data_IF_990324137647
#
_entry.id   IF_990324137647
#
_cell.length_a   1.000
_cell.length_b   1.000
_cell.length_c   1.000
_cell.angle_alpha   90.00
_cell.angle_beta   90.00
_cell.angle_gamma   90.00
#
_symmetry.space_group_name_H-M   'P 1'
#
loop_
_entity.id
_entity.type
_entity.pdbx_description
1 polymer ?
#
# COMPACT_ATOMS: atom_id res chain seq x y z
N UNK A 1 -11.14 -13.69 -15.58
CA UNK A 1 -12.20 -14.86 -14.50
C UNK A 1 -13.65 -14.46 -15.34
N UNK A 2 -14.39 -16.01 -15.39
CA UNK A 2 -15.31 -15.83 -16.38
C UNK A 2 -16.75 -15.76 -15.56
N UNK A 3 -16.51 -15.98 -14.46
CA UNK A 3 -17.64 -16.67 -13.29
C UNK A 3 -16.87 -16.51 -11.80
N UNK A 4 -17.58 -16.55 -10.74
CA UNK A 4 -17.14 -16.20 -9.59
C UNK A 4 -17.27 -17.47 -9.40
N UNK A 5 -15.95 -17.95 -8.46
CA UNK A 5 -15.69 -19.37 -8.10
C UNK A 5 -16.94 -19.84 -7.15
N UNK A 6 -17.39 -21.38 -7.33
CA UNK A 6 -18.32 -21.83 -6.41
C UNK A 6 -18.00 -22.29 -4.76
N UNK A 7 -16.31 -21.94 -4.80
CA UNK A 7 -15.33 -22.61 -3.27
C UNK A 7 -14.37 -21.83 -3.76
N UNK A 8 -13.39 -21.16 -2.81
CA UNK A 8 -12.21 -20.79 -2.62
C UNK A 8 -11.74 -21.65 -1.18
N UNK A 9 -10.87 -22.59 -1.56
CA UNK A 9 -9.92 -23.63 -0.66
C UNK A 9 -8.03 -22.62 -0.35
N UNK A 10 -8.30 -22.17 0.93
CA UNK A 10 -7.14 -21.92 1.24
C UNK A 10 -6.13 -22.55 2.56
N UNK A 11 -5.29 -23.17 1.89
CA UNK A 11 -4.36 -24.17 2.80
C UNK A 11 -3.15 -23.63 3.17
N UNK A 12 -3.39 -23.30 4.58
CA UNK A 12 -2.29 -22.48 5.20
C UNK A 12 -0.74 -23.34 5.15
N UNK A 13 -0.74 -24.46 5.08
CA UNK A 13 0.55 -25.46 5.09
C UNK A 13 1.36 -24.76 4.20
N UNK A 14 0.61 -24.39 2.66
CA UNK A 14 1.18 -23.84 1.80
C UNK A 14 2.30 -22.42 1.87
N UNK A 15 1.90 -21.75 2.74
CA UNK A 15 2.83 -20.66 3.27
C UNK A 15 3.78 -21.32 3.63
N UNK A 16 3.99 -22.33 4.69
CA UNK A 16 5.72 -22.84 4.69
C UNK A 16 6.29 -22.54 3.48
N UNK A 17 6.21 -22.98 2.44
CA UNK A 17 7.16 -22.94 1.04
C UNK A 17 7.32 -21.70 0.50
N UNK A 18 6.67 -20.41 1.06
CA UNK A 18 7.15 -19.32 0.66
C UNK A 18 8.79 -18.66 0.95
N UNK A 19 8.90 -18.11 0.17
CA UNK A 19 10.42 -17.31 0.50
C UNK A 19 9.89 -16.02 1.88
N UNK A 20 10.75 -15.68 2.72
CA UNK A 20 10.48 -13.95 4.03
C UNK A 20 9.47 -13.32 2.95
N UNK A 21 10.81 -13.00 1.90
CA UNK A 21 10.42 -11.83 0.68
C UNK A 21 8.76 -11.99 0.47
N UNK A 22 8.24 -12.82 0.15
CA UNK A 22 6.99 -13.49 -0.61
C UNK A 22 5.77 -13.12 0.39
N UNK A 23 6.09 -14.11 1.69
CA UNK A 23 5.35 -13.99 2.95
C UNK A 23 4.77 -12.22 3.19
N UNK A 24 6.09 -11.56 3.11
CA UNK A 24 6.16 -10.26 3.72
C UNK A 24 5.21 -9.10 2.73
N UNK A 25 5.35 -9.62 1.30
CA UNK A 25 4.45 -9.05 0.58
C UNK A 25 2.98 -8.95 0.77
N UNK A 26 2.49 -10.10 0.89
CA UNK A 26 1.24 -9.99 1.31
C UNK A 26 0.67 -9.24 2.73
N UNK A 27 1.47 -8.40 3.38
CA UNK A 27 1.40 -8.02 4.32
C UNK A 27 0.28 -6.50 4.30
N UNK A 28 0.83 -6.34 3.14
CA UNK A 28 1.26 -4.62 3.09
C UNK A 28 -0.81 -5.04 2.06
N UNK A 29 -0.76 -5.78 1.81
CA UNK A 29 -2.33 -5.80 1.18
C UNK A 29 -3.60 -5.80 2.38
N UNK A 30 -3.00 -6.37 3.60
CA UNK A 30 -3.89 -6.25 4.67
C UNK A 30 -3.62 -4.95 5.88
N UNK A 31 -2.24 -4.82 5.30
CA UNK A 31 -2.13 -2.91 5.77
C UNK A 31 -3.03 -2.10 5.32
N UNK A 32 -2.96 -2.06 3.79
CA UNK A 32 -3.65 -1.44 2.87
C UNK A 32 -5.67 -1.11 3.17
N UNK A 33 -6.04 -2.51 3.19
CA UNK A 33 -7.47 -2.94 3.37
C UNK A 33 -8.02 -2.15 5.19
N UNK A 34 -6.83 -2.35 6.13
CA UNK A 34 -7.11 -2.07 7.33
C UNK A 34 -7.16 -0.61 7.39
N UNK A 35 -6.20 -0.18 6.93
CA UNK A 35 -6.19 1.68 6.46
C UNK A 35 -7.13 2.12 5.93
N UNK A 36 -8.07 1.78 5.01
CA UNK A 36 -9.12 2.44 3.98
C UNK A 36 -10.64 1.73 4.60
N UNK A 37 -10.44 0.98 5.70
CA UNK A 37 -11.92 0.08 5.97
C UNK A 37 -11.59 -0.39 7.31
N UNK A 38 -10.66 -0.48 8.21
CA UNK A 38 -10.85 -0.80 9.36
C UNK A 38 -9.88 -0.72 10.31
N UNK A 39 -10.27 -0.10 11.27
CA UNK A 39 -9.37 0.72 12.35
C UNK A 39 -8.79 -0.57 13.56
N UNK A 40 -9.79 -1.55 14.01
CA UNK A 40 -9.59 -2.13 14.69
C UNK A 40 -8.62 -3.20 14.04
N UNK A 41 -8.87 -3.46 13.09
CA UNK A 41 -7.84 -4.43 12.07
C UNK A 41 -6.14 -4.13 11.95
N UNK A 42 -6.24 -2.63 11.58
CA UNK A 42 -4.87 -1.68 11.83
C UNK A 42 -4.52 -1.79 13.14
N UNK A 43 -4.87 -1.86 14.10
CA UNK A 43 -4.41 -1.85 15.64
C UNK A 43 -4.18 -3.32 16.08
N UNK A 44 -4.86 -4.43 15.16
CA UNK A 44 -4.23 -5.37 15.57
C UNK A 44 -3.21 -6.05 14.86
N UNK A 45 -2.67 -5.59 13.29
CA UNK A 45 -1.40 -5.47 12.71
C UNK A 45 -0.18 -4.79 13.32
N UNK A 46 -0.54 -3.83 14.40
CA UNK A 46 0.25 -2.67 14.84
C UNK A 46 0.63 -3.64 15.94
N UNK A 47 -0.42 -4.02 16.91
CA UNK A 47 0.13 -5.13 17.72
C UNK A 47 0.62 -6.29 17.71
N UNK A 48 0.59 -6.70 16.78
CA UNK A 48 1.13 -8.15 16.58
C UNK A 48 2.55 -7.83 15.29
N UNK A 49 3.24 -7.01 15.02
CA UNK A 49 4.04 -6.46 13.93
C UNK A 49 5.15 -7.39 14.51
N UNK A 50 5.27 -7.21 15.45
CA UNK A 50 6.94 -8.26 15.45
C UNK A 50 6.92 -10.01 15.16
N UNK A 51 5.69 -10.17 16.07
CA UNK A 51 5.39 -11.61 15.53
C UNK A 51 5.19 -11.69 13.83
N UNK A 52 4.81 -10.53 13.87
CA UNK A 52 4.51 -10.76 12.04
C UNK A 52 5.49 -10.56 11.27
N UNK A 53 6.72 -9.75 11.80
CA UNK A 53 7.96 -9.22 11.18
C UNK A 53 8.53 -10.92 11.24
N UNK A 54 8.83 -11.55 12.08
CA UNK A 54 9.38 -12.99 12.36
C UNK A 54 8.60 -14.45 11.86
N UNK A 55 7.36 -14.33 10.86
CA UNK A 55 6.68 -14.91 10.90
C UNK A 55 6.02 -15.95 11.32
N UNK A 56 5.56 -15.21 12.56
CA UNK A 56 5.07 -16.44 13.72
C UNK A 56 3.22 -16.68 12.87
N UNK A 57 3.25 -18.34 12.81
CA UNK A 57 2.17 -18.60 12.64
C UNK A 57 0.74 -18.07 13.03
N UNK A 58 0.50 -18.33 14.31
CA UNK A 58 -0.57 -17.65 14.91
C UNK A 58 -1.16 -16.23 14.25
N UNK A 59 -0.09 -15.26 14.52
CA UNK A 59 0.00 -13.87 13.70
C UNK A 59 -0.67 -13.99 12.54
N UNK A 60 0.12 -14.39 11.51
CA UNK A 60 0.01 -14.51 10.02
C UNK A 60 -1.29 -15.68 9.24
N UNK A 61 -1.67 -16.18 10.37
CA UNK A 61 -3.33 -16.75 10.10
C UNK A 61 -4.04 -15.67 10.95
N UNK A 62 -4.06 -15.25 11.53
CA UNK A 62 -5.06 -13.88 12.23
C UNK A 62 -5.46 -12.96 11.12
N UNK A 63 -4.03 -12.32 10.70
CA UNK A 63 -4.30 -11.15 9.59
C UNK A 63 -4.61 -11.88 8.30
N UNK A 64 -4.17 -13.43 7.95
CA UNK A 64 -5.14 -13.86 6.66
C UNK A 64 -6.58 -13.79 6.48
N UNK A 65 -6.79 -14.33 7.96
CA UNK A 65 -8.59 -14.51 8.25
C UNK A 65 -9.03 -13.34 8.33
N UNK A 66 -8.78 -12.09 8.46
CA UNK A 66 -9.28 -10.90 8.81
C UNK A 66 -9.30 -10.58 7.29
N UNK A 67 -8.19 -10.19 6.67
CA UNK A 67 -7.90 -10.06 5.36
C UNK A 67 -8.99 -10.69 4.45
N UNK A 68 -9.02 -11.95 4.74
CA UNK A 68 -10.13 -12.86 3.66
C UNK A 68 -11.44 -12.33 3.98
N UNK A 69 -12.07 -12.03 5.54
CA UNK A 69 -13.12 -12.07 6.08
C UNK A 69 -13.28 -10.45 5.48
N UNK A 70 -12.95 -9.89 5.58
CA UNK A 70 -13.40 -8.39 4.58
C UNK A 70 -13.29 -8.30 3.37
N UNK A 71 -12.33 -8.76 2.27
CA UNK A 71 -12.63 -9.46 0.86
C UNK A 71 -13.75 -9.84 0.85
N UNK A 72 -14.24 -11.09 1.05
CA UNK A 72 -15.58 -11.72 1.62
C UNK A 72 -16.47 -11.02 1.23
N UNK A 73 -16.73 -9.94 2.59
CA UNK A 73 -17.72 -9.42 2.60
C UNK A 73 -18.19 -8.01 1.69
N UNK A 74 -17.10 -7.81 1.01
CA UNK A 74 -16.91 -6.97 0.55
C UNK A 74 -17.48 -7.35 -1.11
N UNK A 75 -17.27 -8.36 -1.60
CA UNK A 75 -17.92 -8.80 -2.61
C UNK A 75 -19.00 -9.36 -2.59
N UNK A 76 -20.14 -9.78 -1.37
CA UNK A 76 -20.90 -10.38 -1.06
C UNK A 76 -21.49 -9.10 -0.86
N UNK A 77 -21.56 -7.65 -0.52
CA UNK A 77 -22.44 -6.93 0.36
C UNK A 77 -22.51 -5.32 -1.24
N UNK A 78 -21.44 -5.38 -2.18
CA UNK A 78 -21.03 -4.58 -2.54
C UNK A 78 -22.03 -4.57 -3.61
N UNK A 79 -22.33 -5.79 -4.45
CA UNK A 79 -23.03 -6.10 -5.62
C UNK A 79 -22.34 -5.78 -6.64
N UNK A 80 -20.82 -6.53 -6.91
CA UNK A 80 -20.00 -5.85 -8.08
C UNK A 80 -19.11 -7.19 -7.11
N UNK A 81 -19.20 -8.62 -7.57
CA UNK A 81 -18.74 -9.82 -7.25
C UNK A 81 -17.12 -9.46 -8.10
N UNK A 82 -17.33 -8.69 -9.51
CA UNK A 82 -16.13 -8.84 -10.32
C UNK A 82 -15.51 -7.03 -10.02
N UNK A 83 -15.90 -6.62 -9.07
CA UNK A 83 -14.88 -5.43 -8.63
C UNK A 83 -14.92 -4.62 -9.64
N UNK A 84 -15.25 -4.52 -10.57
CA UNK A 84 -15.35 -3.09 -11.54
C UNK A 84 -15.91 -1.92 -11.23
N UNK A 85 -16.17 -1.56 -10.25
CA UNK A 85 -16.04 -0.54 -9.85
C UNK A 85 -15.84 0.11 -8.31
N UNK A 86 -16.11 -0.92 -7.63
CA UNK A 86 -15.98 -1.06 -6.33
C UNK A 86 -14.76 -1.58 -5.73
N UNK A 87 -13.72 -1.76 -6.54
CA UNK A 87 -12.20 -2.01 -6.37
C UNK A 87 -11.65 -0.95 -6.01
N UNK A 88 -11.56 0.47 -6.45
CA UNK A 88 -11.54 2.01 -6.37
C UNK A 88 -10.63 1.87 -4.58
N UNK A 89 -11.01 1.62 -3.50
CA UNK A 89 -10.85 1.82 -2.24
C UNK A 89 -9.53 0.82 -2.15
N UNK A 90 -9.12 -0.44 -2.84
CA UNK A 90 -8.15 -1.05 -2.71
C UNK A 90 -7.15 -0.76 -3.72
N UNK A 91 -6.91 0.66 -4.47
CA UNK A 91 -5.90 1.38 -5.47
C UNK A 91 -4.88 2.30 -4.79
N UNK A 92 -5.27 1.93 -2.94
CA UNK A 92 -4.56 2.98 -2.28
C UNK A 92 -3.40 2.48 -1.91
N UNK A 93 -1.73 3.67 -2.68
CA UNK A 93 -0.65 3.57 -3.00
C UNK A 93 -0.17 2.98 -4.41
N UNK A 94 -1.24 2.52 -5.16
CA UNK A 94 -1.52 1.83 -6.57
C UNK A 94 -0.82 2.47 -7.55
N UNK A 95 -0.94 3.83 -7.96
CA UNK A 95 -0.81 4.82 -8.85
C UNK A 95 0.77 4.80 -8.87
N UNK A 96 1.45 4.58 -7.74
CA UNK A 96 3.17 4.97 -7.78
C UNK A 96 3.48 3.24 -7.64
N UNK A 97 2.84 2.39 -7.29
CA UNK A 97 3.37 0.52 -7.15
C UNK A 97 3.81 0.28 -8.50
N UNK A 98 2.64 0.55 -9.46
CA UNK A 98 2.48 -0.09 -10.85
C UNK A 98 3.99 1.13 -11.85
N UNK A 99 3.72 1.98 -11.11
CA UNK A 99 5.24 2.57 -11.73
C UNK A 99 6.39 2.58 -11.31
N UNK A 100 6.74 2.06 -9.85
CA UNK A 100 7.92 1.87 -9.65
C UNK A 100 8.16 0.40 -10.27
N UNK A 101 7.22 -0.74 -10.49
CA UNK A 101 7.09 -1.78 -10.98
C UNK A 101 8.44 -1.87 -12.17
N UNK A 102 7.70 -1.04 -13.04
CA UNK A 102 7.77 -0.48 -14.58
C UNK A 102 9.47 0.14 -14.49
N UNK A 103 9.71 1.18 -13.39
CA UNK A 103 10.79 1.90 -13.37
C UNK A 103 12.41 1.16 -12.99
N UNK A 104 11.90 0.16 -12.05
CA UNK A 104 12.51 -0.62 -11.63
C UNK A 104 12.66 -2.29 -12.99
N UNK A 105 11.88 -2.54 -13.85
CA UNK A 105 12.15 -3.58 -14.52
C UNK A 105 11.71 -5.00 -13.89
N UNK A 106 10.46 -4.49 -12.95
CA UNK A 106 10.13 -5.51 -11.84
C UNK A 106 11.03 -6.04 -10.90
N UNK A 107 12.10 -5.44 -10.68
CA UNK A 107 12.89 -5.68 -9.63
C UNK A 107 12.47 -5.55 -7.98
N UNK A 108 11.79 -4.30 -7.96
CA UNK A 108 11.00 -4.43 -7.20
C UNK A 108 9.37 -4.82 -7.14
N UNK A 109 8.98 -5.82 -6.17
CA UNK A 109 8.00 -6.69 -6.28
C UNK A 109 6.59 -5.86 -6.41
N UNK A 110 5.51 -6.52 -6.42
CA UNK A 110 4.33 -5.90 -6.35
C UNK A 110 3.97 -5.45 -4.95
N UNK A 111 4.11 -5.74 -3.67
CA UNK A 111 4.06 -5.47 -2.28
C UNK A 111 5.26 -4.73 -1.75
N UNK A 112 6.24 -4.73 -2.34
CA UNK A 112 7.08 -3.61 -1.97
C UNK A 112 6.97 -2.47 -2.53
N UNK A 113 6.34 -2.50 -4.01
CA UNK A 113 6.13 -1.14 -4.80
C UNK A 113 5.03 -0.57 -3.78
N UNK A 114 4.17 -1.55 -3.55
CA UNK A 114 2.94 -0.87 -2.56
C UNK A 114 2.78 -0.58 -1.68
N UNK A 115 3.81 -1.07 -0.55
CA UNK A 115 4.34 -0.34 0.36
C UNK A 115 5.09 0.71 0.08
N UNK A 116 5.74 1.42 -0.84
CA UNK A 116 6.49 2.56 -1.15
C UNK A 116 5.22 3.70 -1.90
N UNK A 117 4.36 2.78 -2.26
CA UNK A 117 3.36 4.07 -2.71
C UNK A 117 2.01 4.12 -1.75
N UNK A 118 1.68 3.51 -0.51
CA UNK A 118 1.17 3.96 0.23
C UNK A 118 1.58 5.09 1.45
N UNK A 119 3.65 4.21 1.83
CA UNK A 119 3.87 5.64 2.15
C UNK A 119 3.84 7.12 1.68
N UNK A 120 3.70 6.84 0.30
CA UNK A 120 3.53 8.48 -0.51
C UNK A 120 2.44 8.96 -0.36
N UNK A 121 1.55 7.85 -0.16
CA UNK A 121 -0.30 8.38 -0.06
C UNK A 121 -0.43 9.01 1.84
N UNK A 122 0.09 8.36 2.37
CA UNK A 122 0.10 8.64 3.56
C UNK A 122 0.64 9.69 3.99
N UNK A 123 1.89 10.57 3.55
CA UNK A 123 2.63 11.30 3.47
C UNK A 123 1.98 12.37 2.51
N UNK A 124 1.70 12.50 1.53
CA UNK A 124 0.84 13.44 0.58
C UNK A 124 -0.27 13.23 1.32
N UNK A 125 -1.47 12.78 2.36
CA UNK A 125 -2.84 13.10 2.55
C UNK A 125 -2.61 13.70 4.17
N UNK A 126 -1.15 13.79 4.69
CA UNK A 126 -0.97 14.22 6.08
C UNK A 126 -0.26 15.86 5.32
N UNK A 127 0.51 16.11 4.16
CA UNK A 127 0.49 17.61 3.54
C UNK A 127 -0.68 18.04 3.03
N UNK A 128 -1.87 17.53 3.12
CA UNK A 128 -2.74 18.26 2.57
C UNK A 128 -3.63 18.40 3.35
N UNK A 129 -3.74 18.15 4.73
CA UNK A 129 -4.28 18.29 5.60
C UNK A 129 -5.18 17.30 6.42
N UNK A 130 -5.25 16.37 5.66
CA UNK A 130 -6.38 15.65 5.54
C UNK A 130 -5.88 14.29 7.25
N UNK A 131 -4.93 13.85 7.12
CA UNK A 131 -4.55 13.31 8.96
C UNK A 131 -3.13 14.06 9.48
N UNK A 132 -3.22 13.77 11.07
CA UNK A 132 -1.89 14.58 11.37
C UNK A 132 -0.87 13.97 11.15
N UNK A 133 0.21 14.48 11.48
CA UNK A 133 1.71 14.30 11.66
C UNK A 133 1.99 13.36 12.43
N UNK A 134 1.40 12.72 13.27
CA UNK A 134 1.37 11.86 14.16
C UNK A 134 0.53 10.54 14.12
N UNK A 135 -0.16 10.89 12.96
CA UNK A 135 -0.57 9.68 12.30
C UNK A 135 -0.21 8.83 11.29
N UNK A 136 0.51 9.88 10.27
CA UNK A 136 1.68 9.59 9.14
C UNK A 136 2.44 8.97 9.53
N UNK A 137 3.31 9.45 10.88
CA UNK A 137 4.32 8.71 11.20
C UNK A 137 4.14 7.31 12.26
N UNK A 138 2.89 7.27 12.68
CA UNK A 138 2.61 6.27 13.56
C UNK A 138 2.43 4.53 12.13
N UNK A 139 2.12 5.15 10.96
CA UNK A 139 1.33 4.65 9.63
C UNK A 139 3.09 3.40 9.01
N UNK A 140 3.92 4.96 9.06
CA UNK A 140 5.19 4.47 8.24
C UNK A 140 5.87 3.78 9.41
N UNK A 141 6.27 3.88 10.77
CA UNK A 141 6.55 3.00 11.87
C UNK A 141 6.50 1.67 11.76
N UNK A 142 4.92 1.48 11.09
CA UNK A 142 3.78 0.30 11.19
C UNK A 142 4.58 -0.85 9.77
N UNK A 143 4.84 0.10 9.28
CA UNK A 143 5.24 -0.87 7.56
C UNK A 143 6.95 -1.05 7.98
N UNK A 144 7.85 0.22 8.10
CA UNK A 144 8.80 -0.02 8.89
C UNK A 144 9.18 -1.51 9.51
N UNK A 145 8.24 -1.73 10.75
CA UNK A 145 8.62 -2.81 11.72
C UNK A 145 7.96 -4.17 10.60
N UNK A 146 6.97 -4.13 10.17
CA UNK A 146 6.59 -5.24 9.38
C UNK A 146 8.25 -5.92 8.07
N UNK A 147 8.99 -4.90 8.24
CA UNK A 147 10.28 -5.05 7.43
C UNK A 147 10.39 -4.56 5.83
N UNK A 148 9.78 -3.62 5.92
CA UNK A 148 9.56 -2.76 4.28
C UNK A 148 10.25 -2.09 4.44
N UNK A 149 11.06 -1.57 3.32
CA UNK A 149 11.82 -0.44 2.70
C UNK A 149 10.35 0.27 2.01
N UNK A 150 10.68 1.71 2.81
CA UNK A 150 9.69 2.86 1.99
C UNK A 150 10.29 3.46 1.40
N UNK A 151 11.27 3.44 0.53
CA UNK A 151 12.16 4.36 -0.46
C UNK A 151 13.41 3.17 -1.35
N UNK A 152 13.14 3.68 -2.43
CA UNK A 152 13.88 3.45 -3.56
C UNK A 152 14.26 4.58 -4.45
N UNK A 153 15.52 3.90 -5.21
CA UNK A 153 15.83 5.42 -5.68
C UNK A 153 14.71 4.90 -7.33
N UNK A 154 14.33 4.48 -7.66
CA UNK A 154 14.15 4.75 -8.80
C UNK A 154 12.33 5.71 -8.54
N UNK A 155 12.48 6.54 -7.40
CA UNK A 155 11.33 7.35 -7.02
C UNK A 155 12.30 8.80 -7.59
N UNK A 156 13.47 8.96 -8.08
CA UNK A 156 14.15 9.94 -8.10
C UNK A 156 14.82 10.10 -9.61
N UNK A 157 13.98 9.06 -10.39
CA UNK A 157 14.36 8.78 -11.68
C UNK A 157 13.89 9.94 -12.63
N UNK A 158 15.09 10.49 -13.31
CA UNK A 158 14.00 11.48 -14.23
C UNK A 158 14.12 11.79 -16.11
N UNK A 159 12.89 11.98 -16.84
CA UNK A 159 12.95 12.19 -17.81
C UNK A 159 13.97 13.42 -18.46
N UNK A 160 13.90 13.44 -19.64
CA UNK A 160 14.94 13.73 -20.44
C UNK A 160 15.04 15.33 -20.31
N UNK A 161 14.05 15.62 -20.12
CA UNK A 161 13.13 16.95 -19.28
C UNK A 161 13.49 17.54 -17.47
N UNK A 162 14.15 16.44 -17.22
CA UNK A 162 14.69 16.95 -15.57
C UNK A 162 13.03 16.85 -14.86
N UNK A 163 11.96 15.76 -15.31
CA UNK A 163 10.42 15.90 -14.55
C UNK A 163 10.78 14.13 -14.15
N UNK A 164 10.37 13.96 -12.48
CA UNK A 164 10.23 13.06 -12.29
C UNK A 164 8.99 11.83 -13.04
N UNK A 165 9.75 10.71 -13.35
CA UNK A 165 9.15 9.60 -13.78
C UNK A 165 8.26 8.90 -13.60
N UNK A 166 8.46 8.69 -12.20
CA UNK A 166 6.92 8.48 -11.48
C UNK A 166 5.90 9.24 -11.35
N UNK A 167 5.96 10.50 -11.41
CA UNK A 167 4.58 11.32 -11.71
C UNK A 167 3.79 10.61 -12.99
N UNK A 168 4.37 10.22 -13.69
CA UNK A 168 3.62 9.44 -15.17
C UNK A 168 2.78 8.29 -14.60
N UNK A 169 3.23 7.79 -13.89
CA UNK A 169 2.19 6.83 -13.08
C UNK A 169 0.74 8.17 -12.90
N UNK A 170 0.68 8.80 -12.13
CA UNK A 170 -0.66 9.83 -12.26
C UNK A 170 -1.17 9.62 -13.34
N UNK A 171 -0.62 10.20 -14.35
CA UNK A 171 -1.58 9.93 -16.01
C UNK A 171 -1.80 8.70 -16.04
N UNK A 172 -1.11 7.41 -16.11
CA UNK A 172 -1.14 6.02 -16.22
C UNK A 172 -2.57 5.81 -15.90
N UNK A 173 -2.58 5.99 -14.44
CA UNK A 173 -3.97 5.60 -13.77
C UNK A 173 -4.95 6.12 -14.11
N UNK A 174 -5.10 7.92 -14.35
CA UNK A 174 -6.09 8.07 -14.95
C UNK A 174 -6.75 7.37 -16.19
N UNK A 175 -5.58 7.54 -16.96
CA UNK A 175 -6.18 6.43 -18.43
C UNK A 175 -6.80 5.22 -17.85
N UNK A 176 -5.80 4.73 -17.23
CA UNK A 176 -6.66 3.12 -17.01
C UNK A 176 -8.48 3.26 -16.18
N UNK A 177 -8.63 4.07 -15.81
CA UNK A 177 -9.80 4.68 -14.90
C UNK A 177 -10.74 5.05 -15.71
N UNK A 178 -10.70 5.68 -17.07
CA UNK A 178 -11.55 6.35 -17.89
C UNK A 178 -11.31 7.23 -17.57
N UNK A 179 -10.57 8.72 -17.68
CA UNK A 179 -10.20 9.47 -18.07
C UNK A 179 -10.58 10.64 -17.16
N UNK A 180 -11.35 10.17 -15.98
CA UNK A 180 -11.36 11.13 -14.75
C UNK A 180 -10.03 10.28 -13.25
N UNK A 181 -9.25 11.45 -12.86
CA UNK A 181 -7.97 10.71 -12.12
C UNK A 181 -9.34 10.47 -10.36
N UNK A 182 -9.11 9.31 -10.75
CA UNK A 182 -9.88 8.63 -8.66
C UNK A 182 -8.62 8.01 -7.94
N UNK A 183 -7.99 8.53 -6.89
CA UNK A 183 -7.26 8.25 -5.73
C UNK A 183 -7.60 7.90 -4.90
N UNK A 184 -7.77 6.95 -3.71
CA UNK A 184 -7.84 6.63 -2.85
C UNK A 184 -6.62 7.70 -1.97
N UNK A 185 -7.12 8.43 -0.72
CA UNK A 185 -6.26 9.02 0.15
C UNK A 185 -6.42 8.89 1.55
N UNK A 186 -5.93 9.36 2.74
CA UNK A 186 -6.33 8.61 3.73
C UNK A 186 -7.00 9.73 4.82
N UNK A 187 -8.31 9.52 5.03
CA UNK A 187 -8.86 11.12 5.87
C UNK A 187 -9.07 10.51 7.39
N UNK A 188 -8.43 8.86 7.75
CA UNK A 188 -8.20 8.40 9.06
C UNK A 188 -8.06 7.20 9.38
N UNK A 189 -7.50 6.34 10.03
CA UNK A 189 -6.85 5.10 10.07
C UNK A 189 -8.05 4.21 10.28
N UNK A 190 -8.38 3.49 8.98
CA UNK A 190 -10.10 2.93 8.92
C UNK A 190 -10.90 3.59 7.70
N UNK A 191 -10.62 4.71 7.51
CA UNK A 191 -11.51 5.55 5.79
C UNK A 191 -10.44 6.21 5.21
N UNK A 192 -10.57 5.72 4.29
CA UNK A 192 -10.32 6.04 3.12
C UNK A 192 -11.36 7.19 2.18
N UNK A 193 -10.82 8.78 1.14
CA UNK A 193 -11.53 9.32 0.46
C UNK A 193 -11.12 9.24 -0.98
N UNK A 194 -11.82 9.16 -1.19
CA UNK A 194 -11.99 9.83 -3.19
C UNK A 194 -10.88 11.02 -3.27
N UNK A 195 -9.91 11.14 -4.03
CA UNK A 195 -9.66 12.38 -4.53
C UNK A 195 -9.44 12.44 -6.14
N UNK A 196 -9.51 13.40 -7.08
CA UNK A 196 -9.64 13.54 -7.77
C UNK A 196 -8.23 14.35 -8.70
N UNK A 197 -7.66 14.89 -7.59
CA UNK A 197 -6.57 15.65 -7.77
C UNK A 197 -5.70 15.77 -6.78
N UNK A 198 -4.26 15.22 -7.46
CA UNK A 198 -2.74 15.49 -6.41
C UNK A 198 -1.99 16.46 -6.50
N UNK A 199 -2.01 17.33 -5.94
CA UNK A 199 -0.88 18.74 -6.16
C UNK A 199 0.72 17.82 -6.41
N UNK A 200 1.10 18.11 -7.49
CA UNK A 200 2.48 17.81 -8.20
C UNK A 200 3.61 17.78 -7.41
N UNK A 201 3.69 19.42 -6.38
CA UNK A 201 4.83 19.81 -5.60
C UNK A 201 4.58 19.40 -3.95
N UNK A 202 3.70 18.72 -3.90
CA UNK A 202 3.39 18.05 -2.60
C UNK A 202 3.63 16.48 -3.06
N UNK A 203 3.71 15.89 -3.77
CA UNK A 203 3.94 14.45 -4.06
C UNK A 203 5.63 14.65 -4.50
N UNK A 204 6.34 15.81 -5.22
CA UNK A 204 7.50 16.07 -4.82
C UNK A 204 8.14 15.97 -3.40
N UNK A 205 7.38 16.59 -2.55
CA UNK A 205 7.92 17.07 -1.18
C UNK A 205 7.52 15.47 -0.32
N UNK A 206 6.91 14.69 -0.86
CA UNK A 206 6.50 13.47 -0.35
C UNK A 206 7.62 12.32 -0.43
N UNK A 207 8.15 12.62 -1.63
CA UNK A 207 9.29 11.73 -2.13
C UNK A 207 10.65 12.68 -1.46
N UNK A 208 10.84 13.14 -1.06
CA UNK A 208 11.94 14.08 -0.49
C UNK A 208 11.74 13.71 0.91
N UNK A 209 10.43 13.84 1.55
CA UNK A 209 10.62 13.22 3.00
C UNK A 209 11.12 11.66 3.18
N UNK A 210 10.27 10.95 2.40
CA UNK A 210 10.87 9.20 1.89
C UNK A 210 12.35 9.37 2.10
N UNK A 211 12.70 10.12 0.66
CA UNK A 211 14.53 9.77 0.82
C UNK A 211 15.20 10.35 2.71
N UNK A 212 14.65 11.55 2.72
CA UNK A 212 15.77 11.73 3.74
C UNK A 212 15.29 10.42 4.99
N UNK A 213 14.15 9.78 5.20
CA UNK A 213 13.73 8.87 6.66
C UNK A 213 14.83 7.85 6.08
N UNK A 214 14.81 7.02 4.67
CA UNK A 214 15.85 6.40 4.65
C UNK A 214 17.00 6.63 4.78
N UNK A 215 17.84 7.82 4.71
CA UNK A 215 19.19 8.42 4.82
C UNK A 215 19.11 8.26 6.46
N UNK A 216 18.35 8.46 7.68
CA UNK A 216 18.35 8.36 8.41
C UNK A 216 18.60 6.96 8.83
N UNK A 217 17.51 6.54 8.19
CA UNK A 217 17.50 4.91 8.86
C UNK A 217 19.20 4.24 8.79
N UNK A 218 19.57 4.37 7.48
CA UNK A 218 21.05 3.79 6.73
C UNK A 218 21.75 4.50 7.88
N UNK A 219 21.99 5.39 8.97
CA UNK A 219 23.53 5.88 9.07
C UNK A 219 23.49 5.12 10.48
N UNK A 220 24.21 4.30 10.98
CA UNK A 220 24.45 3.59 12.35
C UNK A 220 23.96 4.61 13.66
N UNK A 221 23.21 3.98 14.50
CA UNK A 221 22.74 4.59 15.43
C UNK A 221 24.92 5.10 15.98
N UNK A 222 25.14 6.03 16.86
CA UNK A 222 26.34 6.01 17.08
C UNK A 222 25.97 6.25 18.54
#
# INVERSE_FOLDING_TARGET
>A
TFAPPFAVINDFQLLASLSPRDKRAGYVEAVKVALIRDRAFFETIERDAEALREFEPVAMQRLIFRCAELHLNHIATSGDPFEFGSARPLDFGHWAAHKLEQLSEYRIRHGEAVAIGIALDVIYSQRAGLIPEATSARILSLLEKLGFELFSNELLHVDAQGRLMILTGLEEFREHLGGELTITLLAEVGRGIEAHEMRVPEVVEAIRELHQRALRRSQPSA
#
